data_IF_489388930691
#
_entry.id   IF_489388930691
#
_cell.length_a   1.000
_cell.length_b   1.000
_cell.length_c   1.000
_cell.angle_alpha   90.00
_cell.angle_beta   90.00
_cell.angle_gamma   90.00
#
_symmetry.space_group_name_H-M   'P 1'
#
loop_
_entity.id
_entity.type
_entity.pdbx_description
1 polymer ?
#
# COMPACT_ATOMS: atom_id res chain seq x y z
N UNK A 1 -36.79 45.06 -65.05
CA UNK A 1 -35.58 44.54 -65.20
C UNK A 1 -35.07 43.67 -63.94
N UNK A 2 -34.54 42.55 -64.33
CA UNK A 2 -34.49 41.45 -63.04
C UNK A 2 -33.28 41.38 -62.39
N UNK A 3 -33.50 41.65 -60.83
CA UNK A 3 -32.18 41.85 -60.03
C UNK A 3 -30.96 40.81 -60.34
N UNK A 4 -29.68 41.64 -59.56
CA UNK A 4 -28.38 39.96 -59.53
C UNK A 4 -28.11 41.10 -58.28
N UNK A 5 -27.64 40.43 -57.23
CA UNK A 5 -26.99 40.31 -55.82
C UNK A 5 -25.84 39.10 -56.23
N UNK A 6 -24.56 39.28 -55.64
CA UNK A 6 -24.12 38.47 -55.95
C UNK A 6 -23.91 37.97 -54.41
N UNK A 7 -23.82 36.11 -54.22
CA UNK A 7 -23.69 35.70 -52.91
C UNK A 7 -22.46 35.48 -52.64
N UNK A 8 -22.19 35.89 -51.81
CA UNK A 8 -20.95 35.40 -50.50
C UNK A 8 -21.20 34.17 -50.15
N UNK A 9 -20.16 33.27 -50.37
CA UNK A 9 -19.93 31.75 -49.69
C UNK A 9 -19.48 32.06 -48.11
N UNK A 10 -19.94 32.44 -47.40
CA UNK A 10 -19.68 31.94 -46.14
C UNK A 10 -19.02 30.52 -45.70
N UNK A 11 -17.88 30.22 -45.59
CA UNK A 11 -17.50 28.80 -45.10
C UNK A 11 -16.78 28.61 -43.92
N UNK A 12 -18.00 27.76 -43.24
CA UNK A 12 -18.00 27.45 -41.50
C UNK A 12 -17.00 26.45 -41.44
N UNK A 13 -15.82 27.22 -41.03
CA UNK A 13 -14.74 25.79 -40.76
C UNK A 13 -15.14 25.31 -39.45
N UNK A 14 -15.64 23.90 -39.42
CA UNK A 14 -16.02 23.44 -38.03
C UNK A 14 -14.47 23.12 -37.25
N UNK A 15 -14.02 23.75 -36.09
CA UNK A 15 -13.19 23.19 -35.31
C UNK A 15 -13.48 22.35 -34.33
N UNK A 16 -12.91 20.74 -34.81
CA UNK A 16 -13.42 19.73 -33.77
C UNK A 16 -12.69 19.98 -32.70
N UNK A 17 -13.44 20.18 -31.74
CA UNK A 17 -12.66 20.22 -30.40
C UNK A 17 -12.24 18.34 -29.96
N UNK A 18 -10.96 18.37 -29.79
CA UNK A 18 -10.55 17.56 -29.67
C UNK A 18 -10.59 17.08 -28.27
N UNK A 19 -11.34 16.27 -27.71
CA UNK A 19 -11.42 16.29 -26.59
C UNK A 19 -9.94 15.64 -26.09
N UNK A 20 -9.32 16.11 -24.55
CA UNK A 20 -8.19 15.66 -24.24
C UNK A 20 -8.37 13.95 -23.92
N UNK A 21 -7.26 13.44 -24.85
CA UNK A 21 -7.65 12.25 -24.86
C UNK A 21 -7.36 11.52 -23.16
N UNK A 22 -7.81 11.11 -22.68
CA UNK A 22 -7.82 10.20 -21.17
C UNK A 22 -6.15 10.18 -21.05
N UNK A 23 -5.55 10.34 -20.60
CA UNK A 23 -3.81 10.07 -20.44
C UNK A 23 -4.21 8.09 -19.88
N UNK A 24 -3.48 7.55 -21.00
CA UNK A 24 -3.97 6.04 -20.81
C UNK A 24 -3.39 5.51 -19.45
N UNK A 25 -3.87 4.95 -18.78
CA UNK A 25 -3.67 4.79 -17.13
C UNK A 25 -2.15 4.03 -16.83
N UNK A 26 -1.13 4.41 -16.29
CA UNK A 26 0.18 4.06 -16.69
C UNK A 26 -0.15 2.24 -16.12
N UNK A 27 0.45 1.36 -16.98
CA UNK A 27 -0.13 -0.34 -17.16
C UNK A 27 1.10 -1.33 -17.58
N UNK A 28 2.23 -1.12 -16.83
CA UNK A 28 2.95 -2.35 -16.60
C UNK A 28 2.15 -3.38 -16.65
N UNK A 29 3.62 -4.59 -17.56
CA UNK A 29 3.61 -6.14 -17.30
C UNK A 29 4.45 -6.51 -17.40
N UNK A 30 5.78 -6.57 -16.51
CA UNK A 30 6.68 -7.45 -16.52
C UNK A 30 6.78 -8.58 -16.18
N UNK A 31 6.03 -9.65 -16.67
CA UNK A 31 5.50 -10.49 -16.67
C UNK A 31 6.47 -11.49 -16.74
N UNK A 32 6.62 -12.51 -16.14
CA UNK A 32 7.51 -13.69 -16.28
C UNK A 32 8.22 -14.34 -16.97
N UNK A 33 7.37 -14.05 -18.43
CA UNK A 33 7.79 -14.78 -19.89
C UNK A 33 8.15 -13.35 -20.53
N UNK A 34 8.14 -11.98 -20.21
CA UNK A 34 8.54 -11.15 -20.99
C UNK A 34 10.10 -11.09 -21.42
N UNK A 35 10.32 -10.63 -22.61
CA UNK A 35 11.96 -10.35 -22.63
C UNK A 35 12.67 -9.25 -22.13
N UNK A 36 11.56 -8.46 -21.18
CA UNK A 36 12.14 -7.39 -20.53
C UNK A 36 12.16 -7.34 -19.16
N UNK A 37 12.06 -8.86 -18.48
CA UNK A 37 11.92 -9.10 -17.31
C UNK A 37 13.56 -9.03 -16.65
N UNK A 38 14.12 -7.48 -16.62
CA UNK A 38 15.13 -7.96 -16.18
C UNK A 38 15.23 -8.14 -14.39
N UNK A 39 14.66 -8.25 -13.69
CA UNK A 39 13.75 -8.20 -12.57
C UNK A 39 13.73 -9.71 -11.89
N UNK A 40 13.59 -10.36 -12.60
CA UNK A 40 13.64 -12.26 -12.35
C UNK A 40 11.55 -11.85 -11.41
N UNK A 41 11.02 -11.34 -12.32
CA UNK A 41 9.52 -11.33 -11.58
C UNK A 41 9.17 -12.95 -11.94
N UNK A 42 8.60 -13.26 -10.91
CA UNK A 42 8.08 -14.93 -11.23
C UNK A 42 7.12 -15.65 -11.58
N UNK A 43 5.92 -14.27 -11.78
CA UNK A 43 5.17 -15.29 -11.83
C UNK A 43 4.00 -14.53 -13.26
N UNK A 44 3.90 -15.24 -14.11
CA UNK A 44 2.79 -15.08 -15.23
C UNK A 44 1.46 -14.35 -14.82
N UNK A 45 1.75 -12.81 -15.45
CA UNK A 45 0.45 -11.90 -15.76
C UNK A 45 -0.87 -13.08 -15.88
N UNK A 46 -2.05 -12.39 -15.40
CA UNK A 46 -3.16 -13.91 -15.05
C UNK A 46 -4.43 -12.38 -16.15
N UNK A 47 -4.94 -13.09 -16.93
CA UNK A 47 -6.05 -12.23 -17.97
C UNK A 47 -7.37 -11.82 -16.41
N UNK A 48 -8.11 -11.02 -16.53
CA UNK A 48 -8.53 -10.48 -15.52
C UNK A 48 -9.43 -9.09 -15.79
N UNK A 49 -10.54 -9.09 -15.15
CA UNK A 49 -11.04 -7.70 -15.10
C UNK A 49 -11.51 -7.16 -13.50
N UNK A 50 -11.12 -5.75 -13.58
CA UNK A 50 -10.85 -5.35 -11.93
C UNK A 50 -12.60 -5.31 -11.42
N UNK A 51 -12.35 -5.35 -9.90
CA UNK A 51 -13.65 -5.35 -9.52
C UNK A 51 -14.11 -3.68 -9.65
N UNK A 52 -15.40 -3.46 -9.16
CA UNK A 52 -16.17 -2.18 -9.57
C UNK A 52 -15.92 -1.24 -8.20
N UNK A 53 -16.38 -0.30 -8.03
CA UNK A 53 -16.03 0.05 -6.87
C UNK A 53 -16.57 -0.04 -5.85
N UNK A 54 -17.99 -0.71 -5.74
CA UNK A 54 -18.10 -1.09 -4.74
C UNK A 54 -18.02 -2.75 -4.04
N UNK A 55 -17.46 -3.36 -4.97
CA UNK A 55 -16.70 -4.74 -4.60
C UNK A 55 -15.30 -4.69 -4.02
N UNK A 56 -14.64 -3.41 -4.60
CA UNK A 56 -13.15 -2.93 -3.55
C UNK A 56 -13.28 -2.68 -2.86
N UNK A 57 -14.68 -1.79 -1.78
CA UNK A 57 -15.04 -1.47 -0.38
C UNK A 57 -15.03 -2.69 0.20
N UNK A 58 -15.79 -3.50 -0.48
CA UNK A 58 -15.96 -4.77 -0.01
C UNK A 58 -15.43 -5.72 0.54
N UNK A 59 -14.02 -5.87 -0.24
CA UNK A 59 -13.17 -6.29 -0.39
C UNK A 59 -11.78 -5.94 0.41
N UNK A 60 -11.75 -4.12 0.75
CA UNK A 60 -11.28 -3.99 1.71
C UNK A 60 -11.76 -4.20 3.01
N UNK A 61 -13.12 -4.22 2.98
CA UNK A 61 -14.13 -4.18 4.63
C UNK A 61 -13.62 -5.61 4.95
N UNK A 62 -13.55 -6.63 4.19
CA UNK A 62 -13.08 -7.95 4.21
C UNK A 62 -11.66 -7.95 4.88
N UNK A 63 -10.83 -7.35 4.20
CA UNK A 63 -9.00 -7.65 4.59
C UNK A 63 -9.08 -6.50 5.73
N UNK A 64 -10.24 -5.49 5.96
CA UNK A 64 -9.30 -4.79 7.18
C UNK A 64 -9.82 -5.55 8.69
N UNK A 65 -10.98 -6.53 8.40
CA UNK A 65 -11.40 -7.26 9.56
C UNK A 65 -10.00 -8.90 9.77
N UNK A 66 -9.17 -8.96 9.23
CA UNK A 66 -8.06 -9.66 9.56
C UNK A 66 -8.36 -11.28 9.20
N UNK A 67 -7.35 -12.00 9.04
CA UNK A 67 -7.34 -13.58 8.87
C UNK A 67 -8.55 -14.38 9.05
N UNK A 68 -9.72 -13.96 10.35
CA UNK A 68 -10.61 -14.18 10.97
C UNK A 68 -11.62 -14.25 9.85
N UNK A 69 -11.69 -12.70 9.63
CA UNK A 69 -12.67 -12.98 8.61
C UNK A 69 -12.87 -13.09 6.82
N UNK A 70 -11.40 -13.07 6.56
CA UNK A 70 -11.08 -13.93 4.87
C UNK A 70 -11.02 -15.28 4.75
N UNK A 71 -10.93 -15.88 6.37
CA UNK A 71 -10.46 -17.60 5.83
C UNK A 71 -9.30 -17.81 4.72
N UNK A 72 -9.47 -18.24 3.87
CA UNK A 72 -9.03 -19.13 2.72
C UNK A 72 -8.87 -17.66 1.56
N UNK A 73 -9.65 -17.06 1.42
CA UNK A 73 -9.96 -15.98 0.44
C UNK A 73 -8.21 -15.08 0.11
N UNK A 74 -7.58 -15.29 1.68
CA UNK A 74 -5.92 -14.49 1.72
C UNK A 74 -4.87 -15.14 2.60
N UNK A 75 -3.81 -14.91 2.65
CA UNK A 75 -3.16 -16.02 3.48
C UNK A 75 -3.27 -15.77 4.75
N UNK A 76 -2.21 -16.49 5.74
CA UNK A 76 -1.97 -16.45 7.25
C UNK A 76 -1.35 -15.06 7.17
N UNK A 77 -1.40 -14.51 8.51
CA UNK A 77 -0.72 -13.33 8.84
C UNK A 77 -0.66 -13.49 10.53
N UNK A 78 0.54 -12.75 11.13
CA UNK A 78 1.26 -12.44 12.03
C UNK A 78 0.02 -11.57 12.58
N UNK A 79 0.20 -11.78 14.14
CA UNK A 79 -0.84 -10.99 14.75
C UNK A 79 -0.20 -9.49 15.18
N UNK A 80 -0.63 -8.51 15.63
CA UNK A 80 -0.18 -7.23 16.02
C UNK A 80 -0.13 -6.62 17.16
N UNK A 81 1.68 -5.95 17.56
CA UNK A 81 2.01 -5.40 18.81
C UNK A 81 0.99 -4.61 18.88
N UNK A 82 0.20 -4.29 19.91
CA UNK A 82 -0.57 -3.04 20.32
C UNK A 82 0.22 -2.52 21.84
N UNK A 83 0.31 -1.04 21.80
CA UNK A 83 1.25 -0.35 23.32
C UNK A 83 2.31 -0.48 23.20
N UNK A 84 2.90 1.07 23.82
CA UNK A 84 4.47 1.45 23.64
C UNK A 84 4.87 1.24 24.87
N UNK A 85 4.29 0.27 25.99
CA UNK A 85 4.73 0.66 27.30
C UNK A 85 4.34 1.33 28.06
N UNK A 86 3.83 2.97 27.34
CA UNK A 86 3.84 4.07 28.08
C UNK A 86 2.58 4.61 26.58
N UNK A 87 1.21 4.91 27.75
CA UNK A 87 0.30 4.25 28.94
C UNK A 87 0.06 2.45 28.51
N UNK A 88 0.44 2.25 27.37
CA UNK A 88 -0.46 0.55 27.65
C UNK A 88 0.74 0.26 27.47
N UNK A 89 0.65 -1.52 28.08
CA UNK A 89 1.92 -2.26 28.08
C UNK A 89 1.93 -3.05 26.56
N UNK A 90 3.11 -3.33 26.19
CA UNK A 90 2.87 -3.89 24.83
C UNK A 90 2.32 -5.56 25.04
N UNK A 91 1.39 -5.86 24.06
CA UNK A 91 0.80 -6.98 23.96
C UNK A 91 0.44 -7.29 22.36
N UNK A 92 0.60 -8.66 22.09
CA UNK A 92 -0.36 -9.21 20.99
C UNK A 92 -1.90 -9.14 20.85
N UNK A 93 -2.13 -8.82 19.32
CA UNK A 93 -3.29 -8.83 19.31
C UNK A 93 -3.65 -9.35 18.13
N UNK A 94 -4.57 -9.59 17.81
CA UNK A 94 -5.32 -10.35 16.42
C UNK A 94 -4.99 -8.97 15.48
N UNK A 95 -5.12 -9.51 14.26
CA UNK A 95 -4.32 -8.50 13.06
C UNK A 95 -5.81 -8.11 12.11
N UNK A 96 -6.37 -6.85 12.97
CA UNK A 96 -7.30 -5.87 12.31
C UNK A 96 -6.22 -4.80 11.79
N UNK A 97 -7.30 -4.35 10.50
CA UNK A 97 -6.44 -2.49 9.73
C UNK A 97 -7.38 -1.50 9.28
N UNK A 98 -7.02 -0.45 9.56
CA UNK A 98 -8.03 0.57 9.20
C UNK A 98 -8.40 0.42 7.62
N UNK A 99 -9.45 0.44 7.33
CA UNK A 99 -9.80 0.16 6.13
C UNK A 99 -9.62 1.58 5.26
N UNK A 100 -9.49 2.66 5.65
CA UNK A 100 -9.32 3.51 4.99
C UNK A 100 -7.74 3.88 4.62
N UNK A 101 -7.13 2.95 5.44
CA UNK A 101 -6.05 3.10 5.29
C UNK A 101 -5.34 2.26 3.92
N UNK A 102 -6.03 1.16 3.93
CA UNK A 102 -6.13 0.22 3.19
C UNK A 102 -6.61 0.46 1.49
N UNK A 103 -7.49 0.93 1.56
CA UNK A 103 -8.04 1.95 0.17
C UNK A 103 -7.38 3.30 -0.10
N UNK A 104 -6.65 4.03 1.00
CA UNK A 104 -5.83 4.72 0.24
C UNK A 104 -4.00 4.28 -0.06
N UNK A 105 -3.60 3.17 0.44
CA UNK A 105 -2.66 2.15 -0.13
C UNK A 105 -2.82 1.98 -1.33
N UNK A 106 -4.10 0.80 -1.37
CA UNK A 106 -4.04 0.34 -3.37
C UNK A 106 -4.43 1.90 -4.24
N UNK A 107 -4.72 2.48 -3.58
CA UNK A 107 -5.46 3.98 -4.53
C UNK A 107 -3.90 4.24 -5.06
N UNK A 108 -3.09 4.76 -4.15
CA UNK A 108 -1.45 5.47 -3.85
C UNK A 108 -1.08 4.13 -5.24
N UNK A 109 -0.61 2.76 -4.74
CA UNK A 109 -0.41 1.69 -5.53
C UNK A 109 -0.65 1.45 -7.17
N UNK A 110 -2.17 1.60 -7.36
CA UNK A 110 -2.84 1.18 -8.64
C UNK A 110 -4.13 1.74 -9.08
N UNK A 111 -4.87 2.75 -8.41
CA UNK A 111 -5.50 3.69 -8.42
C UNK A 111 -6.93 2.46 -8.40
N UNK A 112 -6.72 1.48 -7.30
CA UNK A 112 -7.35 0.48 -7.34
C UNK A 112 -7.57 -0.88 -8.72
N UNK A 113 -6.18 -0.75 -9.84
CA UNK A 113 -6.57 -1.72 -10.59
C UNK A 113 -5.45 -2.84 -10.25
N UNK A 114 -6.19 -4.48 -10.33
CA UNK A 114 -5.54 -5.33 -10.24
C UNK A 114 -4.78 -6.02 -11.57
N UNK A 115 -5.77 -5.21 -12.69
CA UNK A 115 -5.86 -5.86 -14.48
C UNK A 115 -5.88 -4.41 -14.72
N UNK A 116 -5.03 -4.53 -15.85
CA UNK A 116 -5.19 -3.53 -17.17
C UNK A 116 -4.56 -4.30 -18.60
N UNK A 117 -4.94 -3.59 -19.72
CA UNK A 117 -4.57 -3.96 -20.75
C UNK A 117 -3.13 -3.09 -21.00
N UNK A 118 -1.66 -4.05 -21.01
CA UNK A 118 -0.43 -3.50 -20.93
C UNK A 118 -0.26 -1.98 -21.50
N UNK A 119 0.45 -1.09 -21.41
CA UNK A 119 1.25 -0.11 -22.79
C UNK A 119 2.58 -0.07 -22.83
N UNK A 120 3.33 -1.28 -21.76
CA UNK A 120 4.68 -1.81 -21.46
C UNK A 120 5.01 -2.97 -20.70
N UNK A 121 6.03 -3.73 -20.67
CA UNK A 121 7.24 -3.35 -21.98
C UNK A 121 6.68 -3.76 -23.35
N UNK A 122 7.37 -3.41 -24.29
CA UNK A 122 6.95 -3.17 -25.38
C UNK A 122 6.65 -4.64 -26.36
N UNK A 123 6.95 -5.99 -25.64
CA UNK A 123 6.72 -7.44 -26.07
C UNK A 123 5.21 -7.60 -25.43
N UNK A 124 4.93 -6.84 -24.65
CA UNK A 124 3.50 -6.71 -23.88
C UNK A 124 2.24 -5.74 -24.18
N UNK A 125 2.86 -4.69 -24.84
CA UNK A 125 2.14 -3.65 -25.79
C UNK A 125 0.96 -4.04 -26.06
N UNK A 126 -0.40 -3.86 -25.96
CA UNK A 126 -1.23 -3.46 -26.81
C UNK A 126 -2.25 -4.91 -26.35
N UNK A 127 -1.78 -6.40 -25.65
CA UNK A 127 -2.58 -7.22 -25.23
C UNK A 127 -3.74 -7.12 -24.39
N UNK A 128 -4.04 -7.99 -24.47
CA UNK A 128 -5.72 -8.57 -23.32
C UNK A 128 -5.57 -7.80 -21.44
N UNK A 129 -6.11 -6.92 -21.45
CA UNK A 129 -6.28 -6.91 -19.85
C UNK A 129 -5.54 -8.29 -19.39
N UNK A 130 -4.77 -7.64 -18.13
CA UNK A 130 -4.00 -8.71 -17.08
C UNK A 130 -3.59 -8.28 -16.25
N UNK A 131 -2.56 -8.59 -15.16
CA UNK A 131 -2.44 -8.91 -13.73
C UNK A 131 -1.74 -7.22 -14.62
N UNK A 132 -1.55 -5.99 -13.47
CA UNK A 132 -0.55 -5.13 -13.59
C UNK A 132 1.09 -5.85 -12.65
N UNK A 133 1.95 -5.86 -13.49
CA UNK A 133 3.40 -6.26 -13.39
C UNK A 133 4.21 -4.88 -13.36
N UNK A 134 4.57 -4.31 -12.58
CA UNK A 134 5.81 -3.31 -12.46
C UNK A 134 7.32 -3.85 -12.44
N UNK A 135 7.83 -2.96 -12.57
CA UNK A 135 9.27 -3.12 -13.31
C UNK A 135 10.17 -4.01 -12.29
N UNK A 136 9.52 -3.37 -10.88
CA UNK A 136 10.42 -4.02 -9.68
C UNK A 136 9.58 -5.11 -9.27
N UNK A 137 8.58 -5.57 -9.99
CA UNK A 137 7.78 -7.13 -9.50
C UNK A 137 6.82 -7.07 -8.56
N UNK A 138 6.25 -5.51 -8.41
CA UNK A 138 4.88 -5.31 -7.89
C UNK A 138 4.11 -5.62 -8.52
N UNK A 139 2.99 -6.79 -7.62
CA UNK A 139 2.17 -7.48 -8.44
C UNK A 139 0.66 -6.68 -8.30
N UNK A 140 -0.33 -6.17 -9.26
CA UNK A 140 -1.46 -5.86 -8.41
C UNK A 140 -2.24 -4.64 -8.07
N UNK A 141 -3.19 -4.50 -7.24
CA UNK A 141 -3.91 -3.52 -7.16
C UNK A 141 -3.02 -3.07 -5.61
N UNK A 142 -2.21 -3.59 -4.95
CA UNK A 142 -1.35 -3.45 -3.57
C UNK A 142 0.02 -3.67 -3.78
N UNK A 143 0.59 -3.61 -5.49
CA UNK A 143 1.61 -3.83 -5.92
C UNK A 143 2.78 -4.49 -4.81
N UNK A 144 2.20 -6.00 -4.77
CA UNK A 144 3.05 -6.73 -3.69
C UNK A 144 4.24 -6.79 -4.58
N UNK A 145 5.72 -7.04 -4.14
CA UNK A 145 6.70 -7.14 -4.46
C UNK A 145 7.04 -8.16 -3.81
N UNK A 146 7.60 -8.13 -2.74
CA UNK A 146 8.36 -9.24 -1.17
C UNK A 146 7.57 -10.20 -1.56
N UNK A 147 8.51 -11.53 -1.93
CA UNK A 147 7.92 -12.44 -2.73
C UNK A 147 7.62 -13.25 -4.10
N UNK A 148 7.77 -12.04 -4.89
CA UNK A 148 7.20 -12.09 -5.90
C UNK A 148 8.50 -12.56 -7.13
N UNK A 149 9.45 -12.45 -6.77
CA UNK A 149 10.91 -12.95 -7.32
C UNK A 149 10.85 -14.22 -7.80
N UNK A 150 11.74 -14.81 -8.94
CA UNK A 150 12.52 -16.03 -8.99
C UNK A 150 13.25 -16.20 -7.76
N UNK A 151 13.53 -17.67 -6.82
CA UNK A 151 13.88 -17.83 -5.64
C UNK A 151 13.26 -17.64 -4.86
N UNK A 152 12.51 -16.70 -4.85
CA UNK A 152 11.81 -16.28 -3.22
C UNK A 152 11.01 -17.64 -3.26
N UNK A 153 10.91 -17.56 -1.32
CA UNK A 153 10.33 -18.49 -0.79
C UNK A 153 8.96 -17.74 0.16
N UNK A 154 8.22 -17.45 -0.04
CA UNK A 154 7.00 -16.13 0.77
C UNK A 154 6.22 -17.37 1.29
N UNK A 155 5.31 -17.00 2.38
CA UNK A 155 4.62 -17.64 3.56
C UNK A 155 2.84 -17.34 2.74
N UNK A 156 3.04 -17.34 1.21
CA UNK A 156 1.88 -17.04 0.47
C UNK A 156 1.27 -17.39 -0.89
N UNK A 157 0.80 -17.70 -1.75
CA UNK A 157 0.33 -17.98 -2.81
C UNK A 157 1.00 -17.21 -4.01
N UNK A 158 2.18 -16.70 -4.55
CA UNK A 158 1.97 -16.13 -5.66
C UNK A 158 1.47 -15.82 -6.69
N UNK A 159 0.74 -16.93 -7.11
CA UNK A 159 -0.76 -16.42 -8.25
C UNK A 159 -0.98 -15.77 -7.93
N UNK A 160 -1.58 -16.37 -6.59
CA UNK A 160 -2.95 -16.12 -6.11
C UNK A 160 -3.12 -14.60 -6.09
N UNK A 161 -2.04 -14.07 -5.65
CA UNK A 161 -1.73 -12.57 -5.96
C UNK A 161 -1.70 -11.97 -7.23
N UNK A 162 -0.95 -12.81 -8.06
CA UNK A 162 -1.90 -12.18 -10.17
C UNK A 162 -2.92 -12.57 -9.79
N UNK A 163 -3.33 -13.42 -9.66
CA UNK A 163 -5.16 -13.66 -9.89
C UNK A 163 -6.00 -13.36 -9.23
N UNK A 164 -5.91 -12.74 -7.96
CA UNK A 164 -7.33 -12.71 -7.16
C UNK A 164 -7.38 -11.14 -6.27
N UNK A 165 -8.08 -10.86 -7.04
CA UNK A 165 -8.02 -9.26 -6.12
C UNK A 165 -8.08 -8.82 -4.44
N UNK A 166 -8.88 -9.82 -3.93
CA UNK A 166 -9.25 -10.64 -3.09
C UNK A 166 -7.71 -10.81 -1.95
N UNK A 167 -7.25 -11.96 -2.40
CA UNK A 167 -6.20 -12.29 -2.17
C UNK A 167 -4.83 -11.21 -2.21
N UNK A 168 -4.55 -10.66 -3.35
CA UNK A 168 -3.70 -9.30 -3.34
C UNK A 168 -3.79 -8.32 -2.39
N UNK A 169 -5.14 -8.03 -2.16
CA UNK A 169 -5.27 -6.68 -1.12
C UNK A 169 -4.99 -7.36 0.59
N UNK A 170 -5.33 -8.65 0.76
CA UNK A 170 -4.85 -9.85 1.87
C UNK A 170 -3.10 -10.02 2.39
N UNK A 171 -3.28 -9.61 0.84
CA UNK A 171 -1.78 -10.17 1.09
C UNK A 171 -0.29 -8.35 1.27
N UNK A 172 -1.33 -7.78 0.42
CA UNK A 172 -0.75 -6.38 1.18
C UNK A 172 -1.18 -6.35 2.65
N UNK A 173 -2.25 -6.67 3.20
CA UNK A 173 -2.31 -6.55 4.73
C UNK A 173 -0.86 -7.39 5.39
N UNK A 174 -0.84 -8.51 4.96
CA UNK A 174 -0.05 -8.96 5.42
C UNK A 174 1.41 -8.57 5.58
N UNK A 175 1.91 -8.01 4.26
CA UNK A 175 2.98 -7.11 4.79
C UNK A 175 2.83 -5.99 5.22
N UNK A 176 2.12 -5.10 5.74
CA UNK A 176 1.76 -4.21 6.14
C UNK A 176 1.61 -4.58 7.82
N UNK A 177 1.25 -6.01 8.51
CA UNK A 177 1.54 -6.48 9.75
C UNK A 177 3.04 -6.79 9.82
N UNK A 178 3.87 -7.34 8.77
CA UNK A 178 5.31 -7.09 9.16
C UNK A 178 5.94 -5.22 9.40
N UNK A 179 5.15 -5.04 8.79
CA UNK A 179 5.99 -3.31 8.81
C UNK A 179 5.73 -2.65 10.07
N UNK A 180 4.26 -2.89 10.20
CA UNK A 180 3.93 -2.13 12.14
C UNK A 180 5.00 -3.37 12.63
N UNK A 181 5.13 -4.40 12.78
CA UNK A 181 6.29 -5.03 13.65
C UNK A 181 7.62 -4.61 13.51
N UNK A 182 7.78 -4.39 12.47
CA UNK A 182 8.97 -3.68 12.23
C UNK A 182 9.97 -2.13 12.44
N UNK A 183 8.33 -1.17 12.50
CA UNK A 183 8.59 0.40 12.94
C UNK A 183 8.69 0.47 14.26
N UNK A 184 9.09 1.52 14.49
CA UNK A 184 9.18 1.92 15.81
C UNK A 184 7.50 2.69 16.08
N UNK A 185 7.29 2.75 17.17
CA UNK A 185 5.55 3.34 18.01
C UNK A 185 5.92 4.59 17.52
N UNK A 186 4.45 4.99 16.80
CA UNK A 186 3.42 6.45 16.45
C UNK A 186 2.08 6.53 17.47
N UNK A 187 2.41 7.36 18.43
CA UNK A 187 1.62 6.97 19.43
C UNK A 187 1.72 5.87 20.58
N UNK A 188 0.66 5.75 20.80
CA UNK A 188 0.79 3.88 21.78
C UNK A 188 0.75 2.80 20.89
N UNK A 189 0.44 2.61 19.31
CA UNK A 189 0.37 1.46 18.70
C UNK A 189 -0.41 1.32 18.62
N UNK A 190 -1.87 1.70 18.72
CA UNK A 190 -3.03 1.17 18.60
C UNK A 190 -3.63 0.99 17.34
N UNK A 191 -3.92 -0.20 16.85
CA UNK A 191 -4.20 -0.55 15.69
C UNK A 191 -5.42 -0.18 14.69
N UNK A 192 -6.52 0.62 15.91
CA UNK A 192 -7.70 0.77 15.17
C UNK A 192 -7.27 2.19 14.73
N UNK A 193 -6.29 2.95 15.40
CA UNK A 193 -6.53 4.18 14.83
C UNK A 193 -5.27 4.69 13.62
N UNK A 194 -6.04 5.46 12.37
CA UNK A 194 -5.23 5.55 11.65
C UNK A 194 -3.98 6.06 11.33
N UNK A 195 -3.58 6.91 11.91
CA UNK A 195 -2.66 8.02 12.46
C UNK A 195 -1.24 7.07 12.47
N UNK A 196 -1.67 5.74 13.51
CA UNK A 196 -0.38 5.01 14.33
C UNK A 196 0.14 3.91 13.07
N UNK A 197 -0.37 4.14 12.00
CA UNK A 197 0.66 3.80 11.56
C UNK A 197 1.42 4.46 10.18
N UNK A 198 1.35 5.63 10.50
CA UNK A 198 2.13 6.16 9.68
C UNK A 198 3.76 5.74 9.58
N UNK A 199 4.38 5.24 10.60
CA UNK A 199 5.81 4.70 10.39
C UNK A 199 5.33 3.16 9.51
N UNK A 200 4.58 2.44 9.73
CA UNK A 200 4.57 1.65 8.78
C UNK A 200 4.18 1.44 7.00
N UNK A 201 3.21 2.65 7.15
CA UNK A 201 2.98 3.18 5.68
C UNK A 201 4.30 3.63 5.02
N UNK A 202 5.26 4.22 5.60
CA UNK A 202 6.71 4.84 4.89
C UNK A 202 7.46 3.31 4.99
N UNK A 203 7.27 2.34 5.64
CA UNK A 203 8.23 1.21 5.83
C UNK A 203 7.67 0.67 4.52
N UNK A 204 6.29 0.69 3.98
CA UNK A 204 5.32 0.13 3.26
C UNK A 204 6.40 0.40 1.77
N UNK A 205 6.49 0.94 1.17
CA UNK A 205 6.92 1.70 0.00
C UNK A 205 8.47 1.32 0.31
N UNK A 206 9.18 1.94 1.81
CA UNK A 206 10.78 1.38 1.94
C UNK A 206 10.90 2.69 2.99
N UNK A 207 11.66 2.26 3.92
CA UNK A 207 12.66 3.63 4.85
C UNK A 207 13.49 3.83 4.02
N UNK A 208 13.91 4.75 3.78
CA UNK A 208 14.81 5.65 2.99
C UNK A 208 14.58 6.92 2.92
N UNK A 209 15.74 7.64 3.10
CA UNK A 209 16.05 9.15 3.23
C UNK A 209 15.34 9.71 2.06
N UNK A 210 14.67 9.54 0.69
CA UNK A 210 14.45 9.72 -0.26
C UNK A 210 12.81 10.07 0.15
N UNK A 211 12.35 9.09 0.70
CA UNK A 211 10.77 9.32 1.57
C UNK A 211 10.80 10.21 3.08
N UNK A 212 11.95 10.79 3.39
CA UNK A 212 12.03 11.29 4.37
C UNK A 212 11.18 12.63 4.40
N UNK A 213 9.99 13.31 5.54
CA UNK A 213 9.36 14.29 5.29
C UNK A 213 10.41 15.76 5.08
N UNK A 214 11.36 15.68 6.10
CA UNK A 214 12.31 16.79 5.89
C UNK A 214 13.45 16.56 4.87
N UNK A 215 13.18 15.64 3.70
CA UNK A 215 13.96 15.42 2.80
C UNK A 215 14.12 17.23 2.08
N UNK A 216 15.15 17.93 1.60
CA UNK A 216 14.57 19.28 0.90
C UNK A 216 14.31 19.19 -0.28
N UNK A 217 14.45 17.69 -0.75
CA UNK A 217 13.55 18.12 -2.02
C UNK A 217 12.02 18.07 -2.16
N UNK A 218 11.33 18.20 -0.52
CA UNK A 218 10.04 18.67 -0.82
C UNK A 218 9.83 20.00 -0.39
N UNK A 219 9.13 20.11 -0.85
CA UNK A 219 8.59 21.70 -0.67
C UNK A 219 8.06 21.85 1.20
N UNK A 220 8.85 22.82 1.34
CA UNK A 220 9.00 23.00 3.19
C UNK A 220 7.43 23.85 3.54
N UNK A 221 6.77 24.42 2.64
CA UNK A 221 5.55 24.85 3.05
C UNK A 221 4.27 23.77 1.97
N UNK A 222 4.57 22.67 1.73
CA UNK A 222 3.80 21.67 1.17
C UNK A 222 2.44 21.37 2.57
N UNK A 223 1.44 21.64 1.62
CA UNK A 223 0.05 20.96 2.32
C UNK A 223 -0.15 20.13 2.09
N UNK A 224 -1.19 19.42 2.38
CA UNK A 224 -1.43 17.72 2.30
C UNK A 224 -1.76 17.95 0.62
N UNK A 225 -1.25 16.34 0.43
CA UNK A 225 -1.08 15.92 -1.07
C UNK A 225 -2.58 15.75 -1.57
N UNK A 226 -2.80 16.42 -2.78
CA UNK A 226 -3.99 16.28 -3.65
C UNK A 226 -3.64 15.96 -5.00
N UNK A 227 -3.88 14.24 -5.41
CA UNK A 227 -3.31 13.61 -6.71
C UNK A 227 -4.27 14.32 -7.98
N UNK A 228 -5.16 15.77 -7.61
CA UNK A 228 -5.83 15.96 -8.95
C UNK A 228 -4.61 17.20 -9.47
N UNK A 229 -4.07 17.82 -7.72
CA UNK A 229 -3.15 18.79 -8.60
C UNK A 229 -1.24 18.10 -8.47
N UNK A 230 -1.23 17.05 -8.00
CA UNK A 230 0.21 16.54 -8.46
C UNK A 230 1.11 16.88 -7.17
N UNK A 231 2.74 17.08 -7.48
CA UNK A 231 3.62 17.50 -6.38
C UNK A 231 4.07 17.01 -6.06
N UNK A 232 6.07 16.93 -5.25
CA UNK A 232 6.33 16.30 -4.80
C UNK A 232 6.00 15.67 -3.39
N UNK A 233 5.63 14.55 -2.64
CA UNK A 233 5.35 14.28 -1.45
C UNK A 233 6.01 13.02 -1.08
N UNK A 234 6.91 12.92 0.14
CA UNK A 234 6.98 11.53 0.70
C UNK A 234 5.53 10.54 0.50
N UNK A 235 6.19 9.09 0.76
CA UNK A 235 5.09 8.26 -0.19
C UNK A 235 3.90 8.24 0.99
N UNK A 236 4.34 8.21 2.40
CA UNK A 236 3.05 7.85 3.65
C UNK A 236 2.24 9.48 3.42
N UNK A 237 2.94 10.17 3.67
CA UNK A 237 1.87 11.94 3.41
C UNK A 237 0.91 11.63 1.86
N UNK A 238 1.44 11.10 0.45
CA UNK A 238 0.70 10.60 -0.75
C UNK A 238 -0.69 9.92 0.07
N UNK A 239 -0.03 8.96 0.70
CA UNK A 239 -1.33 8.07 0.94
C UNK A 239 -2.42 8.38 2.10
N UNK A 240 -1.82 9.27 2.88
CA UNK A 240 -2.52 10.12 3.65
C UNK A 240 -3.30 11.03 2.78
N UNK A 241 -2.90 11.94 2.30
CA UNK A 241 -3.50 12.81 1.11
C UNK A 241 -4.65 11.72 0.19
N UNK A 242 -4.42 10.51 -0.10
CA UNK A 242 -5.24 10.04 -0.77
C UNK A 242 -7.02 9.60 0.46
N UNK A 243 -6.42 9.80 1.63
CA UNK A 243 -7.85 9.73 2.49
C UNK A 243 -8.25 10.83 2.10
N UNK A 244 -8.21 12.17 1.98
CA UNK A 244 -8.62 13.26 2.57
C UNK A 244 -9.29 13.41 0.75
N UNK A 245 -8.36 12.72 -0.56
CA UNK A 245 -8.46 13.14 -1.58
C UNK A 245 -9.26 11.79 -2.13
N UNK A 246 -10.09 11.42 -1.73
CA UNK A 246 -10.73 9.91 -2.11
C UNK A 246 -11.43 10.20 -3.52
N UNK A 247 -11.91 10.96 -4.28
CA UNK A 247 -12.79 11.30 -5.41
C UNK A 247 -13.83 10.54 -5.23
N UNK A 248 -14.28 10.57 -3.73
CA UNK A 248 -16.01 9.54 -3.95
C UNK A 248 -16.03 8.32 -4.02
N UNK A 249 -15.23 7.81 -3.69
CA UNK A 249 -14.78 6.61 -4.13
C UNK A 249 -15.02 5.66 -2.53
N UNK A 250 -14.88 6.47 -1.18
CA UNK A 250 -14.83 6.21 -0.23
C UNK A 250 -15.44 6.92 1.05
N UNK A 251 -16.01 6.98 2.05
CA UNK A 251 -15.45 8.20 2.78
C UNK A 251 -14.58 8.61 3.01
N UNK A 252 -14.37 10.24 3.05
CA UNK A 252 -12.85 11.03 3.23
C UNK A 252 -13.19 11.00 5.08
N UNK A 253 -11.55 11.10 5.42
CA UNK A 253 -11.34 11.37 6.70
C UNK A 253 -10.17 12.39 6.35
N UNK A 254 -10.06 13.51 7.39
CA UNK A 254 -9.16 14.23 7.98
C UNK A 254 -8.18 14.26 8.35
N UNK A 255 -7.04 13.10 8.22
CA UNK A 255 -6.16 12.62 9.05
C UNK A 255 -5.03 13.65 9.35
N UNK A 256 -4.83 13.50 11.05
CA UNK A 256 -3.41 14.18 11.23
C UNK A 256 -2.16 14.01 11.13
N UNK A 257 -1.08 14.68 10.99
CA UNK A 257 0.28 14.54 10.42
C UNK A 257 1.27 14.50 11.71
N UNK A 258 2.47 13.63 11.55
CA UNK A 258 3.12 13.77 13.17
C UNK A 258 3.97 15.30 12.66
N UNK A 259 4.86 15.58 13.80
CA UNK A 259 5.65 17.05 13.91
C UNK A 259 6.61 16.81 12.71
N UNK A 260 7.10 17.72 12.15
CA UNK A 260 8.45 17.57 11.06
C UNK A 260 9.43 17.31 11.76
N UNK A 261 9.62 18.10 13.27
CA UNK A 261 10.37 18.47 14.23
C UNK A 261 10.81 17.13 14.92
N UNK A 262 9.80 15.73 15.12
CA UNK A 262 9.87 14.76 15.66
C UNK A 262 10.38 13.43 14.79
N UNK A 263 10.05 13.88 13.22
CA UNK A 263 10.91 12.93 12.34
C UNK A 263 12.13 12.85 12.34
N UNK A 264 13.26 13.62 12.55
CA UNK A 264 14.39 13.69 12.31
C UNK A 264 14.91 13.63 10.76
N UNK A 265 15.84 13.43 10.41
CA UNK A 265 16.53 13.74 9.63
C UNK A 265 17.04 12.08 8.56
N UNK A 266 16.53 10.75 9.55
CA UNK A 266 16.89 9.51 9.02
C UNK A 266 16.65 9.06 7.93
N UNK A 267 16.37 7.89 7.36
CA UNK A 267 15.78 6.76 6.77
C UNK A 267 14.59 6.34 7.52
N UNK A 268 14.65 6.32 8.49
CA UNK A 268 13.84 5.68 9.77
C UNK A 268 13.28 7.00 10.93
N UNK A 269 12.23 6.84 10.83
CA UNK A 269 11.57 7.66 12.33
C UNK A 269 12.11 6.73 13.30
N UNK A 270 12.06 7.91 14.45
CA UNK A 270 12.32 7.66 16.19
C UNK A 270 10.44 7.12 16.28
N UNK A 271 10.74 6.82 17.60
CA UNK A 271 9.45 6.50 18.18
C UNK A 271 8.63 8.48 17.95
N UNK A 272 7.57 8.10 17.73
CA UNK A 272 6.51 9.24 17.37
C UNK A 272 5.33 9.31 18.01
N UNK A 273 4.97 10.56 18.79
CA UNK A 273 4.12 11.15 19.45
C UNK A 273 2.62 11.37 19.13
N UNK A 274 1.32 11.06 19.40
CA UNK A 274 0.30 11.06 18.64
C UNK A 274 0.39 12.16 17.74
N UNK A 275 0.02 11.81 15.85
CA UNK A 275 0.05 12.50 15.12
C UNK A 275 -1.28 13.60 15.25
N UNK A 276 -1.11 15.30 15.25
CA UNK A 276 -1.66 15.92 15.66
C UNK A 276 -1.61 17.40 14.80
N UNK A 277 -1.12 17.68 13.64
CA UNK A 277 -0.71 18.74 13.10
C UNK A 277 -1.44 18.56 11.92
N UNK A 278 -2.42 19.58 11.40
CA UNK A 278 -3.78 19.58 10.24
C UNK A 278 -2.93 19.48 8.90
N UNK A 279 -1.70 19.32 8.43
CA UNK A 279 -1.08 19.06 7.32
C UNK A 279 0.74 18.85 7.65
N UNK A 280 0.91 18.57 6.29
CA UNK A 280 2.49 18.04 6.93
C UNK A 280 3.15 19.10 6.79
N UNK A 281 3.06 20.03 7.03
CA UNK A 281 4.20 21.42 7.69
C UNK A 281 3.45 22.40 8.32
N UNK A 282 1.70 22.08 8.74
CA UNK A 282 1.15 23.05 9.98
C UNK A 282 0.74 21.95 10.80
N UNK A 283 1.55 22.44 11.86
CA UNK A 283 1.19 22.03 13.24
C UNK A 283 0.68 23.10 14.40
N UNK A 284 0.23 24.27 13.63
CA UNK A 284 -0.32 25.14 14.61
C UNK A 284 -1.59 25.64 15.13
N UNK A 285 -2.40 24.44 13.70
CA UNK A 285 -3.97 23.87 13.43
C UNK A 285 -3.52 22.47 13.47
N UNK A 286 -4.64 22.08 14.23
CA UNK A 286 -4.43 20.60 14.98
C UNK A 286 -5.69 19.72 14.50
N UNK A 287 -5.54 18.85 14.80
CA UNK A 287 -6.45 17.63 14.07
C UNK A 287 -6.78 16.56 15.23
N UNK A 288 -8.01 15.82 15.63
CA UNK A 288 -7.89 15.10 16.60
C UNK A 288 -7.75 13.31 15.37
N UNK A 289 -6.93 12.27 16.43
CA UNK A 289 -7.01 10.62 15.59
C UNK A 289 -8.78 10.30 15.48
N UNK A 290 -8.31 9.51 14.47
CA UNK A 290 -9.19 8.90 13.53
C UNK A 290 -9.05 7.10 14.15
N UNK A 291 -10.47 6.70 14.68
CA UNK A 291 -10.81 5.40 14.59
C UNK A 291 -11.28 4.92 13.58
N UNK A 292 -11.16 3.48 13.16
CA UNK A 292 -11.23 3.36 11.94
C UNK A 292 -13.19 2.75 11.93
N UNK A 293 -13.63 2.90 10.97
CA UNK A 293 -15.23 2.61 10.97
C UNK A 293 -15.80 1.38 10.57
N UNK A 294 -14.68 0.88 9.24
CA UNK A 294 -15.10 -0.15 8.30
C UNK A 294 -15.60 -1.31 9.43
N UNK A 295 -15.11 -1.79 10.70
CA UNK A 295 -15.46 -2.71 11.27
C UNK A 295 -16.83 -2.78 12.29
N UNK A 296 -17.95 -1.55 11.76
CA UNK A 296 -18.96 -1.74 12.44
C UNK A 296 -20.31 -1.63 11.39
N UNK A 297 -19.84 -1.68 10.19
CA UNK A 297 -20.62 -1.36 9.32
C UNK A 297 -21.16 -3.13 8.82
N UNK A 298 -21.19 -4.42 9.13
CA UNK A 298 -21.13 -5.73 8.83
C UNK A 298 -22.12 -6.30 9.73
N UNK A 299 -22.73 -5.75 11.03
CA UNK A 299 -23.04 -6.50 12.02
C UNK A 299 -23.67 -5.91 12.90
N UNK A 300 -24.67 -6.06 14.02
CA UNK A 300 -25.41 -5.29 15.16
C UNK A 300 -24.87 -4.84 16.10
N UNK A 301 -24.76 -3.89 15.76
CA UNK A 301 -24.03 -2.80 16.90
C UNK A 301 -23.98 -3.57 18.51
N UNK A 302 -23.08 -4.14 19.05
CA UNK A 302 -22.28 -4.22 20.05
C UNK A 302 -21.84 -2.82 20.80
N UNK A 303 -22.65 -2.36 22.02
CA UNK A 303 -22.17 -1.53 22.80
C UNK A 303 -20.56 -1.79 23.48
N UNK A 304 -19.89 -1.36 22.96
CA UNK A 304 -18.26 -2.19 23.22
C UNK A 304 -17.37 -0.43 23.91
N UNK A 305 -17.52 0.22 24.84
CA UNK A 305 -16.21 0.38 25.69
C UNK A 305 -15.42 1.57 25.28
N UNK A 306 -16.24 2.49 25.10
CA UNK A 306 -15.38 4.13 25.90
C UNK A 306 -14.68 4.00 27.44
N UNK A 307 -13.57 3.58 27.29
CA UNK A 307 -12.73 3.84 28.18
C UNK A 307 -11.41 4.95 27.50
N UNK A 308 -10.82 5.99 28.52
CA UNK A 308 -11.25 6.51 29.85
C UNK A 308 -11.01 7.69 29.84
N UNK A 309 -11.64 9.04 30.32
CA UNK A 309 -10.83 10.30 30.48
C UNK A 309 -11.39 10.46 32.06
N UNK A 310 -10.37 10.66 32.72
CA UNK A 310 -10.48 10.99 34.09
C UNK A 310 -11.08 12.31 34.40
N UNK A 311 -12.23 12.62 35.72
CA UNK A 311 -12.21 13.65 36.42
C UNK A 311 -13.45 13.17 37.37
N UNK A 312 -12.61 13.17 39.15
CA UNK A 312 -13.78 13.54 39.65
C UNK A 312 -14.38 14.05 40.12
N UNK A 313 -14.93 13.79 41.20
CA UNK A 313 -16.00 14.77 42.48
C UNK A 313 -17.30 15.72 41.91
N UNK A 314 -17.81 15.78 43.34
CA UNK A 314 -18.38 15.22 44.32
C UNK A 314 -20.14 15.66 44.19
N UNK A 315 -20.91 14.76 45.15
CA UNK A 315 -21.83 15.55 45.65
C UNK A 315 -23.29 14.50 45.33
N UNK A 316 -23.57 13.68 46.58
CA UNK A 316 -24.77 13.13 47.09
C UNK A 316 -26.02 13.85 47.30
N UNK A 317 -27.54 13.10 47.15
CA UNK A 317 -28.51 14.08 47.11
C UNK A 317 -29.64 12.58 46.59
N UNK A 318 -30.05 12.23 48.55
CA UNK A 318 -31.00 11.71 48.82
C UNK A 318 -32.12 11.54 48.29
N UNK A 319 -33.26 10.44 48.23
CA UNK A 319 -35.00 11.00 48.63
C UNK A 319 -34.97 10.14 47.03
N UNK A 320 -36.04 9.02 47.45
CA UNK A 320 -36.67 8.43 48.14
C UNK A 320 -37.82 7.98 47.26
N UNK A 321 -38.13 6.65 47.88
CA UNK A 321 -39.83 6.14 47.83
C UNK A 321 -40.59 5.56 47.07
N UNK A 322 -40.88 4.47 47.17
CA UNK A 322 -42.37 3.20 47.20
C UNK A 322 -42.76 3.51 46.23
N UNK A 323 -43.01 2.16 46.15
CA UNK A 323 -44.27 1.28 45.18
C UNK A 323 -44.19 0.36 44.85
N UNK A 324 -44.82 -0.88 45.76
CA UNK A 324 -45.29 -2.12 45.92
C UNK A 324 -46.05 -2.47 45.00
N UNK A 325 -46.24 -3.38 44.30
CA UNK A 325 -48.02 -4.41 43.87
C UNK A 325 -47.37 -5.77 43.51
N UNK A 326 -47.44 -6.71 44.96
CA UNK A 326 -47.68 -8.17 44.29
C UNK A 326 -49.37 -8.32 43.89
N UNK A 327 -49.19 -9.34 42.69
CA UNK A 327 -50.27 -10.30 43.07
C UNK A 327 -50.01 -11.19 41.45
N UNK A 328 -49.89 -12.18 40.89
CA UNK A 328 -50.04 -13.41 41.77
C UNK A 328 -51.71 -13.97 40.43
N UNK A 329 -51.34 -15.20 40.16
CA UNK A 329 -52.47 -15.96 39.75
C UNK A 329 -52.73 -16.15 38.35
N UNK A 330 -52.90 -17.37 37.38
CA UNK A 330 -52.76 -18.76 37.89
C UNK A 330 -53.44 -19.31 36.13
N UNK A 331 -52.37 -20.76 35.90
CA UNK A 331 -53.26 -21.25 35.42
C UNK A 331 -52.70 -21.74 33.69
N UNK A 332 -52.41 -22.78 32.87
CA UNK A 332 -52.35 -24.21 33.34
C UNK A 332 -52.42 -25.01 32.36
N UNK A 333 -51.50 -25.74 32.69
CA UNK A 333 -51.20 -27.45 31.95
C UNK A 333 -50.80 -27.82 30.25
N UNK A 334 -49.68 -28.51 29.70
CA UNK A 334 -49.69 -28.98 28.84
C UNK A 334 -48.34 -30.27 29.23
N UNK A 335 -48.74 -31.57 29.31
CA UNK A 335 -47.98 -32.47 29.72
C UNK A 335 -47.79 -33.26 28.34
N UNK A 336 -46.27 -33.93 28.22
CA UNK A 336 -46.30 -35.13 27.93
C UNK A 336 -45.46 -35.12 26.76
N UNK A 337 -43.82 -36.02 26.23
CA UNK A 337 -43.91 -37.30 27.20
C UNK A 337 -42.27 -37.97 26.58
N UNK A 338 -41.74 -38.02 27.38
CA UNK A 338 -40.33 -38.76 26.85
C UNK A 338 -40.22 -40.18 26.59
N UNK A 339 -39.58 -40.80 25.70
CA UNK A 339 -39.13 -42.63 25.51
C UNK A 339 -38.71 -42.86 24.15
N UNK A 340 -37.84 -42.82 23.93
CA UNK A 340 -36.53 -44.00 24.40
C UNK A 340 -35.06 -44.13 23.83
N UNK A 341 -33.88 -44.22 24.08
CA UNK A 341 -33.22 -45.46 24.47
C UNK A 341 -32.60 -46.03 23.06
N UNK A 342 -31.13 -45.97 23.26
CA UNK A 342 -30.52 -47.42 22.69
C UNK A 342 -29.17 -47.01 21.05
N UNK A 343 -28.53 -47.06 20.93
CA UNK A 343 -27.69 -48.31 21.83
C UNK A 343 -26.05 -47.52 21.20
N UNK A 344 -25.03 -48.51 22.46
CA UNK A 344 -23.77 -48.36 22.13
C UNK A 344 -23.49 -49.48 21.38
N UNK A 345 -21.68 -49.47 21.14
CA UNK A 345 -20.64 -50.29 20.53
C UNK A 345 -19.12 -49.63 20.43
N UNK A 346 -18.46 -50.09 21.81
CA UNK A 346 -17.05 -49.93 21.42
C UNK A 346 -16.68 -51.23 20.92
N UNK A 347 -15.06 -50.82 20.42
CA UNK A 347 -14.21 -52.49 20.85
C UNK A 347 -12.70 -51.85 20.42
N UNK A 348 -12.12 -52.10 21.80
CA UNK A 348 -10.28 -51.81 21.75
C UNK A 348 -9.82 -52.95 21.26
N UNK A 349 -8.66 -52.95 21.08
CA UNK A 349 -8.02 -53.97 20.26
C UNK A 349 -6.31 -53.54 20.11
N UNK A 350 -5.54 -54.20 21.31
CA UNK A 350 -3.80 -54.42 21.76
C UNK A 350 -3.28 -55.24 21.51
N UNK A 351 -2.47 -55.52 21.67
CA UNK A 351 -1.32 -56.56 21.31
C UNK A 351 -1.26 -57.48 20.42
N UNK A 352 0.67 -57.81 19.86
CA UNK A 352 1.66 -57.72 20.83
C UNK A 352 2.44 -58.97 20.64
N UNK A 353 3.87 -58.04 19.93
CA UNK A 353 5.15 -59.16 20.10
C UNK A 353 5.68 -60.20 19.11
N UNK A 354 7.20 -59.90 19.28
CA UNK A 354 7.87 -60.71 18.95
C UNK A 354 8.17 -61.89 17.59
N UNK A 355 9.52 -61.99 17.14
CA UNK A 355 10.50 -61.91 17.20
C UNK A 355 11.58 -62.41 15.79
N UNK A 356 12.97 -61.79 15.89
CA UNK A 356 14.10 -62.18 16.32
C UNK A 356 15.06 -62.90 15.29
N UNK A 357 16.68 -62.42 14.78
CA UNK A 357 17.08 -63.30 14.13
C UNK A 357 18.34 -61.87 13.59
N UNK A 358 19.42 -61.56 14.33
CA UNK A 358 21.10 -61.50 14.09
C UNK A 358 21.94 -63.19 13.82
N UNK A 359 22.76 -63.36 13.05
CA UNK A 359 24.08 -62.10 13.40
C UNK A 359 24.63 -62.07 11.85
N UNK A 360 25.89 -61.44 11.56
CA UNK A 360 26.60 -60.18 12.02
C UNK A 360 27.94 -60.08 11.24
N UNK A 361 28.81 -59.43 11.71
CA UNK A 361 30.21 -59.03 10.95
C UNK A 361 31.01 -58.11 10.31
N UNK A 362 31.21 -56.90 11.13
CA UNK A 362 32.29 -56.39 11.54
C UNK A 362 33.21 -55.68 10.02
N UNK A 363 34.04 -55.20 10.82
CA UNK A 363 34.89 -53.76 9.56
C UNK A 363 34.85 -53.22 8.46
N UNK A 364 34.81 -51.46 8.29
CA UNK A 364 36.66 -51.36 8.58
C UNK A 364 36.52 -50.34 7.75
N UNK A 365 36.81 -48.77 7.88
CA UNK A 365 37.43 -48.24 7.04
C UNK A 365 36.87 -46.73 7.09
N UNK A 366 38.01 -45.89 7.04
CA UNK A 366 37.87 -44.27 7.76
C UNK A 366 38.31 -44.28 6.16
N UNK A 367 38.88 -42.50 5.75
CA UNK A 367 38.36 -41.82 4.68
C UNK A 367 38.57 -41.96 3.48
N UNK A 368 38.29 -41.14 2.14
CA UNK A 368 39.38 -40.55 1.39
C UNK A 368 38.89 -39.16 1.55
N UNK A 369 40.29 -38.29 1.30
CA UNK A 369 40.32 -36.91 0.64
C UNK A 369 41.17 -36.89 -0.38
N UNK A 370 41.19 -35.92 -1.17
CA UNK A 370 41.59 -34.89 -2.05
C UNK A 370 40.82 -34.22 -3.06
N UNK A 371 41.05 -33.11 -3.55
CA UNK A 371 42.33 -32.44 -3.68
C UNK A 371 42.07 -31.15 -3.22
N UNK A 372 43.10 -30.55 -2.96
CA UNK A 372 43.78 -29.29 -2.39
C UNK A 372 44.12 -28.71 -3.88
N UNK A 373 44.24 -27.20 -4.29
CA UNK A 373 45.20 -26.55 -4.79
C UNK A 373 44.76 -25.06 -4.33
N UNK A 374 45.35 -23.92 -3.65
CA UNK A 374 46.69 -23.52 -2.84
C UNK A 374 47.30 -22.76 -3.25
N UNK A 375 47.11 -21.15 -2.65
CA UNK A 375 48.21 -20.61 -2.34
C UNK A 375 47.50 -19.28 -2.12
N UNK A 376 47.73 -18.84 -0.37
CA UNK A 376 48.98 -18.73 -0.14
C UNK A 376 49.08 -17.20 0.63
N UNK A 377 48.36 -16.59 1.62
CA UNK A 377 48.33 -15.82 3.20
C UNK A 377 48.69 -14.19 2.60
N UNK A 378 48.66 -13.30 3.62
CA UNK A 378 48.59 -13.53 5.36
C UNK A 378 47.25 -12.76 5.74
N UNK A 379 46.61 -13.05 6.67
CA UNK A 379 46.50 -12.76 8.43
C UNK A 379 46.67 -11.20 8.84
N UNK A 380 45.72 -10.63 9.08
CA UNK A 380 45.93 -9.82 10.15
C UNK A 380 44.68 -10.43 11.22
N UNK A 381 44.72 -10.64 12.45
CA UNK A 381 43.60 -10.28 13.62
C UNK A 381 42.84 -8.98 13.70
N UNK A 382 41.42 -9.19 13.84
CA UNK A 382 40.85 -8.55 15.06
C UNK A 382 39.53 -8.90 14.79
N UNK A 383 38.79 -8.97 15.87
CA UNK A 383 37.43 -8.72 15.60
C UNK A 383 36.37 -9.80 16.08
N UNK A 384 36.20 -10.50 17.40
CA UNK A 384 34.41 -10.61 17.42
C UNK A 384 33.33 -9.77 17.20
N UNK A 385 32.40 -9.65 17.26
CA UNK A 385 31.45 -9.01 17.28
C UNK A 385 30.29 -10.06 16.86
N UNK A 386 29.24 -9.42 17.57
CA UNK A 386 27.84 -10.83 17.89
C UNK A 386 26.99 -10.31 16.35
N UNK A 387 26.57 -11.82 16.27
CA UNK A 387 25.14 -11.79 15.10
C UNK A 387 24.15 -11.43 14.97
N UNK A 388 24.01 -10.28 14.37
CA UNK A 388 22.99 -9.54 13.45
C UNK A 388 22.80 -10.05 12.17
N UNK A 389 21.93 -10.54 12.35
CA UNK A 389 21.34 -11.40 10.49
C UNK A 389 20.99 -9.59 10.08
N UNK A 390 21.84 -8.97 9.35
CA UNK A 390 21.26 -7.79 8.38
C UNK A 390 20.78 -8.30 7.24
N UNK A 391 19.42 -8.20 7.27
CA UNK A 391 18.97 -8.27 5.98
C UNK A 391 18.87 -6.82 5.37
N UNK A 392 20.13 -7.53 4.41
CA UNK A 392 20.20 -6.17 2.93
C UNK A 392 18.73 -6.07 2.32
N UNK A 393 18.61 -5.09 2.62
CA UNK A 393 17.52 -4.07 2.43
C UNK A 393 17.99 -3.51 1.61
N UNK A 394 17.58 -3.71 -0.47
CA UNK A 394 17.98 -3.05 -0.81
C UNK A 394 17.46 -2.03 -1.72
N UNK A 395 18.66 -1.04 -1.93
CA UNK A 395 17.99 0.33 -2.35
C UNK A 395 17.06 0.09 -3.49
N UNK A 396 16.20 0.85 -3.11
CA UNK A 396 14.79 1.00 -4.19
C UNK A 396 14.47 1.82 -4.59
N UNK A 397 14.52 1.86 -6.76
CA UNK A 397 13.89 2.87 -7.93
C UNK A 397 12.68 2.52 -7.29
N UNK A 398 12.18 4.18 -7.45
CA UNK A 398 11.19 4.64 -7.78
C UNK A 398 9.36 3.57 -8.17
N UNK A 399 8.45 3.63 -7.04
CA UNK A 399 6.99 3.82 -7.55
C UNK A 399 6.40 4.09 -6.88
N UNK A 400 6.09 4.64 -8.46
CA UNK A 400 4.64 5.82 -7.93
C UNK A 400 3.58 5.66 -9.58
N UNK A 401 3.06 5.92 -9.46
CA UNK A 401 1.76 5.67 -10.91
C UNK A 401 1.82 7.26 -11.06
N UNK A 402 2.43 8.26 -10.18
CA UNK A 402 2.67 9.82 -11.09
C UNK A 402 3.32 9.82 -11.76
N UNK A 403 2.51 10.31 -12.88
CA UNK A 403 3.06 11.10 -14.55
C UNK A 403 4.61 11.60 -13.84
N UNK A 404 5.23 11.84 -14.67
CA UNK A 404 6.74 13.11 -14.24
C UNK A 404 5.65 14.16 -14.86
N UNK A 405 5.58 15.27 -13.73
CA UNK A 405 5.23 16.62 -13.56
C UNK A 405 6.22 17.03 -14.83
N UNK A 406 5.59 17.91 -15.79
CA UNK A 406 6.24 18.97 -16.73
C UNK A 406 6.93 19.61 -15.32
N UNK A 407 8.13 19.12 -15.48
CA UNK A 407 9.21 19.96 -14.67
C UNK A 407 9.64 21.11 -15.89
N UNK A 408 9.12 22.66 -15.75
CA UNK A 408 9.24 23.11 -16.43
C UNK A 408 10.87 23.82 -17.15
N UNK A 409 10.88 23.45 -18.52
CA UNK A 409 12.47 23.62 -18.74
C UNK A 409 12.83 25.27 -18.61
N UNK A 410 14.23 25.47 -17.59
CA UNK A 410 14.48 26.50 -17.22
C UNK A 410 15.16 26.60 -18.41
N UNK A 411 15.97 27.66 -18.99
CA UNK A 411 16.50 27.75 -19.97
C UNK A 411 17.06 27.19 -21.61
N UNK A 412 16.33 27.06 -22.31
CA UNK A 412 16.78 26.80 -23.62
C UNK A 412 16.40 28.14 -24.50
N UNK A 413 17.17 29.13 -24.89
CA UNK A 413 17.34 30.25 -26.07
C UNK A 413 16.45 29.59 -27.11
N UNK A 414 15.54 30.63 -27.71
CA UNK A 414 15.36 30.23 -29.19
C UNK A 414 16.30 30.42 -30.18
N UNK A 415 16.00 29.57 -31.12
CA UNK A 415 16.75 29.53 -32.14
C UNK A 415 15.81 29.47 -33.46
N UNK A 416 14.64 29.81 -34.12
CA UNK A 416 14.07 29.78 -35.68
C UNK A 416 12.92 30.50 -35.64
N UNK A 417 12.77 31.63 -35.96
CA UNK A 417 11.89 32.35 -36.79
C UNK A 417 12.89 32.78 -37.94
N UNK A 418 12.70 32.29 -39.31
CA UNK A 418 12.36 33.10 -40.56
C UNK A 418 11.74 32.49 -41.25
N UNK A 419 10.69 32.80 -41.67
CA UNK A 419 10.23 32.49 -42.99
C UNK A 419 9.06 32.81 -43.21
N UNK A 420 7.75 33.79 -43.63
CA UNK A 420 6.76 34.58 -44.17
C UNK A 420 7.67 35.68 -44.21
N UNK A 421 7.31 36.36 -45.78
CA UNK A 421 7.27 37.46 -46.06
C UNK A 421 8.03 37.92 -47.31
N UNK A 422 7.13 37.93 -48.70
CA UNK A 422 7.43 39.34 -49.16
C UNK A 422 8.66 39.43 -50.35
N UNK A 423 7.97 39.06 -51.49
CA UNK A 423 8.10 39.71 -53.26
C UNK A 423 8.19 40.98 -53.08
N UNK A 424 9.58 41.99 -52.84
CA UNK A 424 9.45 43.25 -54.10
C UNK A 424 11.09 43.94 -54.38
N UNK A 425 11.76 43.66 -55.40
CA UNK A 425 12.14 44.82 -56.58
C UNK A 425 12.65 46.16 -55.91
N UNK A 426 14.02 45.90 -56.31
CA UNK A 426 14.67 46.77 -56.95
C UNK A 426 16.01 47.71 -56.45
N UNK A 427 17.16 47.53 -56.75
CA UNK A 427 17.82 48.33 -57.21
C UNK A 427 18.20 49.81 -56.56
N UNK A 428 19.61 49.99 -55.58
CA UNK A 428 19.97 51.17 -55.62
C UNK A 428 21.61 50.58 -54.94
N UNK A 429 22.84 50.90 -55.75
CA UNK A 429 23.54 50.82 -55.97
C UNK A 429 24.52 51.72 -54.79
N UNK A 430 25.85 50.79 -54.13
CA UNK A 430 26.67 51.51 -53.02
C UNK A 430 27.50 51.78 -54.12
N UNK A 431 28.16 52.84 -53.54
CA UNK A 431 29.52 53.24 -53.89
C UNK A 431 30.14 54.25 -52.48
N UNK A 432 31.65 54.13 -52.45
CA UNK A 432 31.98 53.27 -51.33
C UNK A 432 33.10 54.23 -50.05
N UNK A 433 33.62 53.47 -49.02
CA UNK A 433 34.41 54.27 -48.29
C UNK A 433 36.00 53.44 -48.59
N UNK A 434 36.84 54.06 -48.83
CA UNK A 434 38.29 53.98 -49.16
C UNK A 434 38.94 53.05 -47.59
N UNK A 435 39.95 52.26 -48.14
CA UNK A 435 41.25 52.19 -47.42
C UNK A 435 42.45 52.74 -48.32
N UNK A 436 43.14 53.44 -47.32
CA UNK A 436 44.57 53.56 -47.88
C UNK A 436 45.12 52.35 -47.40
N UNK A 437 46.56 51.74 -48.23
CA UNK A 437 47.75 51.43 -47.58
C UNK A 437 48.07 50.24 -48.86
N UNK A 438 49.32 51.05 -49.46
CA UNK A 438 50.43 50.62 -50.17
C UNK A 438 50.11 50.32 -51.89
#
# INVERSE_FOLDING_TARGET
MRRRLPLVAAAISAAALAAPAARAAYCPCFTASSAYNDRGCAVEAVPGINPSVAEWNAIFDLVSRGPAAWGDAGPETIGLGQGCEKPEAQRQVDATFPCELLKAIAMQESGWQQFCAPDRPMDQAGASSRTIISFDCGYGASQITSGMRGGDSPAFDPRRVAADPTYNAATGTHILAMKWKATRCVGDRQPAIVEHWYSAVWAYNGLSYVNNPNNPNYDAGRGVYDPAIGGAAPYQERVFGRMEHTGGRWEKIEVAYPALGEIGAGGAPAALSDPRCASPTDCTRTRPLHVTRCADDGGPTGDGGAGGAGGGSTGGGDSGSTGGGDSSSSGSAGSGGSTGSGGSGGSAGSGGSAGSGRPGGNAGGAPVTAGQGGSGRPVDDEGSDDGTTTTTVGLYGRCSCDLPGSGGAAGAASWMALGAGALAAAWRRRLPSRRRGD
#
